data_IF_097388976714
#
_entry.id   IF_097388976714
#
_cell.length_a   1.000
_cell.length_b   1.000
_cell.length_c   1.000
_cell.angle_alpha   90.00
_cell.angle_beta   90.00
_cell.angle_gamma   90.00
#
_symmetry.space_group_name_H-M   'P 1'
#
loop_
_entity.id
_entity.type
_entity.pdbx_description
1 polymer ?
#
# COMPACT_ATOMS: atom_id res chain seq x y z
N UNK A 1 -34.31 -27.03 -0.42
CA UNK A 1 -33.81 -28.12 0.70
C UNK A 1 -32.34 -28.19 1.12
N UNK A 2 -31.97 -27.38 2.50
CA UNK A 2 -30.74 -27.43 3.40
C UNK A 2 -29.54 -28.34 2.91
N UNK A 3 -30.08 -29.66 2.57
CA UNK A 3 -28.53 -30.42 2.33
C UNK A 3 -28.49 -30.13 1.07
N UNK A 4 -29.31 -29.80 -0.06
CA UNK A 4 -28.93 -29.71 -1.31
C UNK A 4 -27.85 -28.45 -1.50
N UNK A 5 -28.54 -27.18 -0.64
CA UNK A 5 -27.91 -25.97 -0.67
C UNK A 5 -26.76 -26.29 0.05
N UNK A 6 -26.15 -27.13 1.12
CA UNK A 6 -24.96 -27.57 1.43
C UNK A 6 -23.97 -28.38 0.72
N UNK A 7 -24.61 -29.49 -0.30
CA UNK A 7 -23.80 -29.78 -1.22
C UNK A 7 -23.26 -28.89 -2.28
N UNK A 8 -23.61 -27.30 -2.87
CA UNK A 8 -23.44 -26.76 -3.74
C UNK A 8 -22.44 -25.81 -3.04
N UNK A 9 -22.67 -25.39 -1.69
CA UNK A 9 -21.64 -24.63 -0.88
C UNK A 9 -20.01 -25.81 -1.03
N UNK A 10 -20.45 -26.81 -0.06
CA UNK A 10 -19.20 -27.88 -0.26
C UNK A 10 -18.48 -27.73 -1.92
N UNK A 11 -19.27 -28.30 -2.84
CA UNK A 11 -18.69 -28.50 -4.13
C UNK A 11 -17.72 -27.14 -4.55
N UNK A 12 -18.11 -25.52 -4.37
CA UNK A 12 -17.91 -24.26 -4.53
C UNK A 12 -16.82 -24.28 -3.63
N UNK A 13 -16.17 -24.54 -2.40
CA UNK A 13 -15.52 -24.33 -1.66
C UNK A 13 -14.18 -24.94 -1.98
N UNK A 14 -14.22 -26.64 -2.12
CA UNK A 14 -13.39 -27.74 -1.87
C UNK A 14 -13.27 -28.03 -3.51
N UNK A 15 -13.82 -27.48 -4.87
CA UNK A 15 -13.50 -28.14 -6.48
C UNK A 15 -13.54 -27.04 -7.31
N UNK A 16 -14.60 -25.47 -6.32
CA UNK A 16 -14.83 -24.22 -7.16
C UNK A 16 -13.43 -23.65 -7.48
N UNK A 17 -13.54 -22.82 -8.29
CA UNK A 17 -12.54 -22.32 -8.97
C UNK A 17 -12.79 -20.50 -9.32
N UNK A 18 -12.32 -20.12 -8.64
CA UNK A 18 -11.77 -18.50 -8.96
C UNK A 18 -11.26 -18.26 -10.59
N UNK A 19 -11.82 -18.12 -11.55
CA UNK A 19 -11.54 -17.23 -12.75
C UNK A 19 -11.72 -15.84 -12.83
N UNK A 20 -10.50 -15.60 -13.84
CA UNK A 20 -10.22 -13.97 -14.40
C UNK A 20 -10.11 -13.65 -15.58
N UNK A 21 -10.69 -12.52 -16.25
CA UNK A 21 -9.86 -12.33 -17.55
C UNK A 21 -10.05 -11.02 -18.04
N UNK A 22 -9.66 -10.56 -19.08
CA UNK A 22 -9.60 -9.16 -19.37
C UNK A 22 -11.25 -8.98 -19.53
N UNK A 23 -11.71 -7.46 -19.18
CA UNK A 23 -12.91 -7.16 -18.89
C UNK A 23 -13.09 -5.66 -20.53
N UNK A 24 -13.57 -5.55 -21.00
CA UNK A 24 -13.86 -4.35 -22.30
C UNK A 24 -12.97 -2.99 -21.60
N UNK A 25 -12.99 -2.99 -20.66
CA UNK A 25 -11.87 -1.76 -20.12
C UNK A 25 -10.63 -1.78 -19.87
N UNK A 26 -10.24 -2.73 -20.28
CA UNK A 26 -9.04 -3.38 -19.53
C UNK A 26 -8.00 -2.44 -20.96
N UNK A 27 -6.77 -2.46 -19.68
CA UNK A 27 -5.73 -1.30 -20.33
C UNK A 27 -4.48 -2.02 -20.84
N UNK A 28 -4.04 -1.48 -21.56
CA UNK A 28 -2.58 -1.62 -22.32
C UNK A 28 -1.55 -1.88 -21.24
N UNK A 29 -0.64 -2.43 -20.88
CA UNK A 29 0.07 -2.64 -19.79
C UNK A 29 -0.14 -2.34 -18.19
N UNK A 30 -1.28 -3.09 -18.05
CA UNK A 30 -2.32 -2.92 -16.84
C UNK A 30 -1.56 -3.70 -15.51
N UNK A 31 -1.40 -3.19 -14.60
CA UNK A 31 -1.23 -4.11 -13.13
C UNK A 31 -1.74 -4.98 -13.35
N UNK A 32 -2.73 -5.51 -13.81
CA UNK A 32 -3.66 -6.62 -13.85
C UNK A 32 -3.31 -7.99 -14.71
N UNK A 33 -2.21 -7.40 -15.94
CA UNK A 33 -1.97 -8.17 -16.60
C UNK A 33 -1.46 -9.44 -16.50
N UNK A 34 -1.46 -9.88 -15.48
CA UNK A 34 -1.22 -11.24 -15.15
C UNK A 34 -2.12 -12.14 -15.09
N UNK A 35 -3.16 -11.69 -14.71
CA UNK A 35 -5.08 -11.88 -14.46
C UNK A 35 -5.85 -11.78 -15.91
N UNK A 36 -5.11 -11.16 -16.31
CA UNK A 36 -6.05 -10.89 -18.16
C UNK A 36 -6.46 -12.11 -18.49
N UNK A 37 -5.53 -13.38 -18.88
CA UNK A 37 -5.28 -13.60 -19.53
C UNK A 37 -5.89 -15.73 -19.09
N UNK A 38 -7.04 -15.50 -19.03
CA UNK A 38 -7.91 -17.03 -18.88
C UNK A 38 -7.11 -17.47 -17.40
N UNK A 39 -7.19 -16.59 -16.27
CA UNK A 39 -6.72 -17.08 -15.02
C UNK A 39 -7.36 -17.61 -14.11
N UNK A 40 -7.09 -18.72 -13.62
CA UNK A 40 -7.52 -19.53 -12.77
C UNK A 40 -6.93 -20.34 -11.74
N UNK A 41 -7.42 -19.98 -10.43
CA UNK A 41 -7.03 -20.82 -9.24
C UNK A 41 -8.55 -21.32 -8.15
N UNK A 42 -7.80 -22.14 -7.30
CA UNK A 42 -8.57 -22.91 -7.14
C UNK A 42 -8.93 -21.96 -5.52
N UNK A 43 -10.64 -22.49 -5.18
CA UNK A 43 -11.64 -21.59 -4.15
C UNK A 43 -10.01 -21.41 -3.04
N UNK A 44 -10.31 -23.06 -2.88
CA UNK A 44 -9.17 -23.20 -1.44
C UNK A 44 -7.87 -22.72 -0.78
N UNK A 45 -6.95 -22.95 -2.17
CA UNK A 45 -5.87 -22.50 -2.56
C UNK A 45 -6.31 -20.66 -2.12
N UNK A 46 -7.12 -20.35 -2.54
CA UNK A 46 -7.02 -18.75 -2.33
C UNK A 46 -7.56 -18.08 -0.92
N UNK A 47 -7.97 -19.42 -0.50
CA UNK A 47 -7.92 -19.33 0.85
C UNK A 47 -6.78 -19.00 2.19
N UNK A 48 -5.53 -19.61 1.60
CA UNK A 48 -4.49 -19.82 2.42
C UNK A 48 -3.96 -18.32 2.02
N UNK A 49 -3.14 -18.17 3.83
CA UNK A 49 -2.24 -17.03 3.45
C UNK A 49 -1.78 -16.80 2.90
N UNK A 50 -0.93 -17.78 2.39
CA UNK A 50 0.11 -17.41 1.19
C UNK A 50 -0.15 -17.23 -0.53
N UNK A 51 -1.66 -17.62 -0.49
CA UNK A 51 -2.16 -17.29 -2.29
C UNK A 51 -3.26 -15.93 -1.83
N UNK A 52 -3.33 -15.03 -0.60
CA UNK A 52 -4.62 -14.57 -0.23
C UNK A 52 -4.68 -13.34 -1.38
N UNK A 53 -3.08 -12.84 -1.54
CA UNK A 53 -3.20 -11.58 -2.07
C UNK A 53 -3.20 -11.90 -3.62
N UNK A 54 -3.61 -12.38 -4.10
CA UNK A 54 -4.19 -13.44 -5.63
C UNK A 54 -5.45 -12.49 -5.72
N UNK A 55 -6.04 -13.26 -5.00
CA UNK A 55 -7.86 -12.65 -4.75
C UNK A 55 -8.13 -11.09 -4.43
N UNK A 56 -7.11 -10.24 -3.69
CA UNK A 56 -7.04 -9.25 -3.42
C UNK A 56 -7.00 -8.55 -4.90
N UNK A 57 -5.73 -8.67 -5.55
CA UNK A 57 -5.67 -7.96 -6.59
C UNK A 57 -6.54 -8.17 -7.89
N UNK A 58 -7.25 -9.76 -8.10
CA UNK A 58 -8.85 -10.11 -8.86
C UNK A 58 -9.53 -8.89 -8.52
N UNK A 59 -10.34 -9.11 -7.87
CA UNK A 59 -10.72 -8.12 -6.97
C UNK A 59 -10.97 -6.77 -7.12
N UNK A 60 -9.48 -5.93 -6.81
CA UNK A 60 -9.35 -4.65 -7.64
C UNK A 60 -9.42 -4.43 -8.80
N UNK A 61 -9.19 -5.41 -9.89
CA UNK A 61 -9.15 -5.44 -11.11
C UNK A 61 -10.61 -5.40 -11.71
N UNK A 62 -11.24 -6.02 -11.01
CA UNK A 62 -12.88 -6.38 -11.21
C UNK A 62 -13.48 -4.80 -10.63
N UNK A 63 -13.27 -4.30 -9.51
CA UNK A 63 -13.80 -3.08 -8.74
C UNK A 63 -13.09 -1.98 -9.71
N UNK A 64 -11.98 -2.15 -10.56
CA UNK A 64 -11.59 -1.14 -11.57
C UNK A 64 -12.06 -1.24 -12.91
N UNK A 65 -12.86 -2.38 -13.04
CA UNK A 65 -13.44 -2.67 -14.19
C UNK A 65 -12.74 -2.93 -15.32
N UNK A 66 -11.38 -3.33 -15.02
CA UNK A 66 -10.38 -3.88 -16.13
C UNK A 66 -10.65 -5.53 -15.94
N UNK A 67 -11.17 -6.23 -15.09
CA UNK A 67 -11.30 -7.54 -14.87
C UNK A 67 -12.86 -8.21 -14.48
N UNK A 68 -12.79 -9.32 -15.43
CA UNK A 68 -14.21 -9.94 -15.11
C UNK A 68 -13.99 -11.06 -14.50
N UNK A 69 -14.27 -11.36 -12.76
CA UNK A 69 -14.09 -12.27 -12.15
C UNK A 69 -15.37 -13.37 -11.84
N UNK A 70 -15.08 -14.26 -12.18
CA UNK A 70 -16.52 -15.16 -11.56
C UNK A 70 -15.80 -16.64 -10.82
N UNK A 71 -16.93 -16.98 -10.32
CA UNK A 71 -16.56 -18.82 -9.40
C UNK A 71 -17.39 -19.78 -10.33
N UNK A 72 -16.54 -20.77 -10.71
CA UNK A 72 -16.96 -21.74 -11.61
C UNK A 72 -16.34 -23.11 -10.97
N UNK A 73 -17.72 -23.48 -10.48
CA UNK A 73 -18.18 -25.11 -9.78
C UNK A 73 -18.23 -26.36 -10.60
N UNK A 74 -18.71 -27.38 -10.00
CA UNK A 74 -19.66 -28.49 -11.27
C UNK A 74 -20.80 -28.49 -11.44
N UNK A 75 -20.83 -27.21 -12.10
CA UNK A 75 -22.24 -27.39 -12.19
C UNK A 75 -23.28 -28.10 -12.82
N UNK A 76 -22.47 -28.78 -13.91
CA UNK A 76 -23.38 -30.20 -14.07
C UNK A 76 -23.75 -31.28 -13.00
N UNK A 77 -22.41 -31.63 -12.28
CA UNK A 77 -22.89 -33.10 -11.50
C UNK A 77 -23.87 -32.17 -10.35
N UNK A 78 -23.99 -30.54 -10.05
CA UNK A 78 -24.88 -30.70 -9.15
C UNK A 78 -26.31 -30.35 -9.85
N UNK A 79 -26.69 -29.75 -10.70
CA UNK A 79 -27.82 -30.00 -11.90
C UNK A 79 -28.45 -31.49 -12.01
N UNK A 80 -27.38 -32.19 -11.70
CA UNK A 80 -28.35 -33.71 -12.00
C UNK A 80 -28.55 -34.39 -10.75
N UNK A 81 -27.90 -33.56 -9.64
CA UNK A 81 -28.00 -33.77 -7.93
C UNK A 81 -29.65 -33.23 -7.83
N UNK A 82 -29.73 -32.07 -8.23
CA UNK A 82 -30.93 -31.22 -7.76
C UNK A 82 -32.08 -31.61 -8.84
N UNK A 83 -32.23 -32.65 -10.08
CA UNK A 83 -33.24 -33.07 -11.07
C UNK A 83 -33.70 -34.51 -10.47
N UNK A 84 -32.26 -35.21 -9.57
CA UNK A 84 -32.52 -36.51 -9.09
C UNK A 84 -33.30 -36.28 -7.60
N UNK A 85 -32.94 -35.22 -6.63
CA UNK A 85 -34.49 -35.05 -5.88
C UNK A 85 -35.29 -34.68 -6.16
N UNK A 86 -35.44 -34.01 -7.45
CA UNK A 86 -36.73 -32.71 -7.42
C UNK A 86 -37.80 -34.33 -7.94
N UNK A 87 -37.50 -35.36 -8.87
CA UNK A 87 -38.25 -36.84 -9.18
C UNK A 87 -37.27 -37.74 -9.60
N UNK A 88 -38.21 -38.87 -9.09
CA UNK A 88 -37.27 -40.08 -9.25
C UNK A 88 -38.27 -40.90 -10.82
N UNK A 89 -39.17 -40.18 -11.35
CA UNK A 89 -40.17 -40.80 -12.64
C UNK A 89 -39.75 -39.21 -13.23
N UNK A 90 -39.18 -39.69 -14.34
CA UNK A 90 -38.76 -38.74 -15.13
C UNK A 90 -39.70 -38.76 -16.48
N UNK A 91 -40.29 -39.54 -16.91
CA UNK A 91 -40.70 -39.19 -18.29
C UNK A 91 -42.45 -39.31 -18.39
N UNK A 92 -42.49 -37.88 -17.64
CA UNK A 92 -43.71 -38.07 -18.05
C UNK A 92 -44.19 -36.28 -17.45
N UNK A 93 -45.02 -35.56 -17.84
CA UNK A 93 -44.86 -34.14 -18.39
C UNK A 93 -44.51 -33.44 -16.57
N UNK A 94 -45.22 -33.77 -15.43
CA UNK A 94 -44.37 -33.30 -14.38
C UNK A 94 -43.68 -33.67 -14.31
N UNK A 95 -42.88 -34.72 -13.70
CA UNK A 95 -41.81 -35.03 -14.17
C UNK A 95 -40.52 -34.15 -15.03
N UNK A 96 -40.50 -33.67 -15.98
CA UNK A 96 -40.36 -32.20 -16.97
C UNK A 96 -40.72 -31.40 -16.09
N UNK A 97 -41.56 -30.66 -15.71
CA UNK A 97 -42.08 -29.53 -14.94
C UNK A 97 -41.17 -29.70 -13.83
N UNK A 98 -40.99 -30.66 -13.23
CA UNK A 98 -39.76 -30.64 -11.82
C UNK A 98 -38.67 -30.30 -11.85
N UNK A 99 -38.21 -31.19 -12.59
CA UNK A 99 -36.66 -30.98 -13.26
C UNK A 99 -36.53 -29.38 -14.02
N UNK A 100 -37.06 -29.01 -14.92
CA UNK A 100 -36.98 -27.62 -15.00
C UNK A 100 -37.36 -26.53 -13.68
N UNK A 101 -37.97 -27.28 -13.18
CA UNK A 101 -38.33 -26.61 -11.54
C UNK A 101 -36.93 -26.50 -10.86
N UNK A 102 -35.99 -27.71 -10.33
CA UNK A 102 -35.21 -27.72 -10.00
C UNK A 102 -33.77 -27.03 -10.71
N UNK A 103 -33.46 -26.96 -11.99
CA UNK A 103 -32.66 -26.23 -12.71
C UNK A 103 -32.91 -24.85 -12.55
N UNK A 104 -34.07 -24.74 -12.53
CA UNK A 104 -34.43 -22.77 -12.36
C UNK A 104 -33.82 -22.40 -10.88
N UNK A 105 -34.34 -23.52 -9.92
CA UNK A 105 -33.95 -23.18 -8.51
C UNK A 105 -32.43 -23.37 -8.55
N UNK A 106 -31.57 -24.14 -8.71
CA UNK A 106 -30.13 -23.87 -8.76
C UNK A 106 -29.72 -22.74 -9.57
N UNK A 107 -29.98 -22.16 -10.57
CA UNK A 107 -29.23 -21.50 -11.61
C UNK A 107 -29.66 -20.25 -10.99
N UNK A 108 -30.77 -19.74 -10.79
CA UNK A 108 -30.69 -18.17 -10.89
C UNK A 108 -31.16 -18.25 -8.93
N UNK A 109 -31.56 -19.21 -8.15
CA UNK A 109 -31.43 -18.54 -6.61
C UNK A 109 -30.23 -19.15 -5.79
N UNK A 110 -29.71 -20.63 -6.27
CA UNK A 110 -28.38 -20.94 -5.48
C UNK A 110 -27.02 -20.71 -5.90
N UNK A 111 -27.12 -20.84 -7.36
CA UNK A 111 -25.73 -20.47 -7.56
C UNK A 111 -25.43 -19.36 -7.28
N UNK A 112 -25.94 -18.10 -7.40
CA UNK A 112 -25.49 -16.67 -7.44
C UNK A 112 -25.39 -16.24 -6.36
N UNK A 113 -26.17 -16.91 -5.44
CA UNK A 113 -26.45 -17.29 -3.59
C UNK A 113 -24.46 -17.85 -2.95
N UNK A 114 -24.57 -18.61 -3.81
CA UNK A 114 -23.33 -19.31 -2.74
C UNK A 114 -22.36 -18.63 -3.47
N UNK A 115 -22.17 -18.40 -4.98
CA UNK A 115 -20.96 -17.04 -5.32
C UNK A 115 -20.75 -16.37 -4.87
N UNK A 116 -22.15 -15.83 -4.16
CA UNK A 116 -21.60 -14.44 -3.30
C UNK A 116 -21.20 -14.93 -2.28
N UNK A 117 -21.24 -15.99 -1.20
CA UNK A 117 -21.01 -16.50 -0.11
C UNK A 117 -19.15 -16.87 -0.75
N UNK A 118 -18.62 -17.23 -1.82
CA UNK A 118 -18.00 -17.77 -1.88
C UNK A 118 -16.76 -16.28 -1.70
N UNK A 119 -17.27 -15.30 -2.64
CA UNK A 119 -16.60 -14.16 -2.84
C UNK A 119 -16.64 -13.08 -1.26
N UNK A 120 -17.54 -13.50 -0.52
CA UNK A 120 -17.65 -12.72 0.75
C UNK A 120 -16.36 -13.37 2.01
N UNK A 121 -16.27 -14.49 1.85
CA UNK A 121 -15.36 -15.49 2.39
C UNK A 121 -13.56 -15.21 2.21
N UNK A 122 -13.73 -15.20 0.57
CA UNK A 122 -12.33 -15.03 -0.11
C UNK A 122 -12.13 -13.70 0.31
N UNK A 123 -12.92 -12.62 0.40
CA UNK A 123 -12.45 -11.42 0.73
C UNK A 123 -11.83 -11.07 2.54
N UNK A 124 -13.30 -11.79 2.94
CA UNK A 124 -12.73 -11.79 4.41
C UNK A 124 -11.11 -12.50 4.90
N UNK A 125 -11.42 -13.44 4.33
CA UNK A 125 -9.58 -13.83 4.73
C UNK A 125 -8.30 -13.36 3.65
N UNK A 126 -8.60 -12.50 2.78
CA UNK A 126 -7.40 -11.94 2.03
C UNK A 126 -7.78 -10.28 3.34
N UNK A 127 -8.72 -9.76 3.59
CA UNK A 127 -8.43 -8.63 4.24
C UNK A 127 -7.79 -9.15 5.89
N UNK A 128 -8.39 -10.17 6.62
CA UNK A 128 -7.33 -10.50 7.68
C UNK A 128 -6.16 -10.66 7.45
N UNK A 129 -5.54 -11.54 6.65
CA UNK A 129 -3.81 -11.58 6.30
C UNK A 129 -3.54 -10.26 5.92
N UNK A 130 -3.63 -9.72 4.90
CA UNK A 130 -3.29 -8.15 4.70
C UNK A 130 -3.03 -6.80 6.08
N UNK A 131 -4.60 -7.50 6.72
CA UNK A 131 -4.15 -6.34 7.95
C UNK A 131 -2.75 -7.08 8.67
N UNK A 132 -2.59 -8.32 8.97
CA UNK A 132 -1.69 -8.99 9.70
C UNK A 132 -0.30 -8.39 8.84
N UNK A 133 0.06 -8.47 7.31
CA UNK A 133 1.09 -8.64 6.99
C UNK A 133 1.14 -7.26 7.31
N UNK A 134 0.15 -5.81 6.91
CA UNK A 134 0.17 -4.31 7.37
C UNK A 134 1.06 -4.13 8.66
N UNK A 135 0.17 -4.89 9.82
CA UNK A 135 0.52 -4.48 11.34
C UNK A 135 1.83 -5.39 11.37
N UNK A 136 2.22 -6.09 10.72
CA UNK A 136 3.90 -6.90 11.39
C UNK A 136 4.98 -5.70 10.49
N UNK A 137 4.26 -5.15 9.00
CA UNK A 137 5.64 -3.90 8.98
C UNK A 137 4.78 -2.68 9.59
N UNK A 138 3.62 -1.85 10.73
CA UNK A 138 3.78 -1.47 10.88
C UNK A 138 4.82 -1.36 12.43
N UNK A 139 4.28 -2.67 12.82
CA UNK A 139 5.40 -2.82 14.34
C UNK A 139 6.98 -2.64 13.80
N UNK A 140 7.56 -3.10 12.93
CA UNK A 140 8.77 -3.44 12.37
C UNK A 140 9.35 -1.57 12.46
N UNK A 141 8.45 -0.61 11.39
CA UNK A 141 8.71 0.65 11.71
C UNK A 141 9.14 1.04 12.80
N UNK A 142 7.66 0.83 13.75
CA UNK A 142 7.43 1.66 14.87
C UNK A 142 8.73 1.18 16.32
N UNK A 143 9.25 0.10 15.67
CA UNK A 143 10.10 -0.82 16.97
C UNK A 143 11.39 -0.64 16.55
N UNK A 144 11.86 0.16 15.34
CA UNK A 144 13.16 0.29 14.63
C UNK A 144 14.03 1.10 15.40
N UNK A 145 15.22 0.32 15.62
CA UNK A 145 16.30 1.33 16.51
C UNK A 145 16.11 3.00 16.33
N UNK A 146 16.17 3.77 17.10
CA UNK A 146 16.19 5.39 16.95
C UNK A 146 17.60 5.88 16.50
N UNK A 147 17.84 6.57 16.02
CA UNK A 147 19.40 7.18 15.27
C UNK A 147 20.11 7.34 16.64
N UNK A 148 18.99 7.68 17.64
CA UNK A 148 20.10 7.68 19.33
C UNK A 148 20.44 9.28 19.27
N UNK A 149 20.75 9.95 20.77
CA UNK A 149 20.84 11.30 20.45
C UNK A 149 22.06 11.85 20.30
N UNK A 150 21.91 12.91 19.15
CA UNK A 150 22.85 13.16 17.71
C UNK A 150 22.52 14.44 17.87
N UNK A 151 23.41 15.46 17.56
CA UNK A 151 22.88 16.77 16.88
C UNK A 151 22.99 16.54 15.10
N UNK A 152 21.57 16.79 14.68
CA UNK A 152 20.92 16.57 13.28
C UNK A 152 21.28 17.90 12.75
N UNK A 153 21.20 18.05 11.35
CA UNK A 153 20.86 19.38 10.25
C UNK A 153 19.74 18.41 9.56
N UNK A 154 18.61 18.76 9.95
CA UNK A 154 17.19 18.47 9.05
C UNK A 154 17.20 19.38 7.65
N UNK A 155 16.93 19.04 6.65
CA UNK A 155 17.07 19.46 5.26
C UNK A 155 15.29 19.52 4.68
N UNK A 156 14.70 19.89 4.67
CA UNK A 156 13.43 20.03 4.11
C UNK A 156 13.60 20.93 2.21
N UNK A 157 13.69 19.85 1.40
CA UNK A 157 14.19 20.35 0.26
C UNK A 157 13.38 21.72 -0.68
N UNK A 158 13.56 22.02 -1.30
CA UNK A 158 13.20 22.85 -1.98
C UNK A 158 13.82 23.86 -3.36
N UNK A 159 13.52 23.63 -4.61
CA UNK A 159 14.36 24.15 -6.08
C UNK A 159 13.98 25.37 -5.80
N UNK A 160 12.36 26.32 -5.79
CA UNK A 160 12.01 27.78 -5.79
C UNK A 160 12.63 28.41 -4.47
N UNK A 161 12.22 28.19 -3.60
CA UNK A 161 12.02 29.29 -2.29
C UNK A 161 13.00 28.49 -1.67
N UNK A 162 14.49 27.63 -2.09
CA UNK A 162 15.74 27.61 -1.29
C UNK A 162 15.31 26.46 -0.08
N UNK A 163 15.95 25.16 0.10
CA UNK A 163 15.97 24.12 0.87
C UNK A 163 15.73 25.07 2.60
N UNK A 164 14.82 24.90 3.35
CA UNK A 164 14.72 24.67 4.87
C UNK A 164 15.91 24.12 5.38
N UNK A 165 16.55 24.54 6.43
CA UNK A 165 17.17 24.13 7.05
C UNK A 165 17.10 24.25 8.53
N UNK A 166 17.01 23.57 9.31
CA UNK A 166 17.02 23.15 10.86
C UNK A 166 17.95 22.29 11.71
N UNK A 167 18.42 22.87 12.77
CA UNK A 167 19.90 22.31 13.61
C UNK A 167 18.59 21.74 14.66
N UNK A 168 18.76 20.51 15.13
CA UNK A 168 18.36 20.04 16.61
C UNK A 168 19.46 19.58 16.89
N UNK A 169 19.57 19.48 18.44
CA UNK A 169 20.74 19.15 19.52
C UNK A 169 20.35 17.62 19.94
N UNK A 170 21.04 16.97 20.43
CA UNK A 170 21.53 15.72 21.39
C UNK A 170 19.73 15.29 21.95
N UNK A 171 19.07 16.18 21.99
CA UNK A 171 18.24 15.94 22.94
C UNK A 171 16.60 16.12 22.05
N UNK A 172 16.92 16.71 20.53
CA UNK A 172 15.90 16.67 19.74
C UNK A 172 15.03 18.05 19.86
N UNK A 173 15.60 18.83 20.72
CA UNK A 173 15.42 20.35 20.46
C UNK A 173 16.30 21.75 19.33
N UNK A 174 14.74 22.30 19.34
CA UNK A 174 15.12 23.03 18.10
C UNK A 174 16.56 23.99 18.37
N UNK A 175 17.41 24.28 17.63
CA UNK A 175 18.36 25.66 17.93
C UNK A 175 18.46 26.51 17.18
N UNK A 176 18.40 26.25 15.84
CA UNK A 176 18.49 27.40 14.81
C UNK A 176 18.00 26.88 13.35
N UNK A 177 17.69 27.74 12.90
CA UNK A 177 17.23 27.45 11.23
C UNK A 177 17.92 28.57 9.95
N UNK A 178 17.76 28.40 9.05
CA UNK A 178 18.56 29.10 7.58
C UNK A 178 17.25 28.58 6.29
N UNK A 179 18.01 29.15 5.62
CA UNK A 179 17.62 28.99 4.11
C UNK A 179 18.83 28.88 3.31
N UNK A 180 18.68 27.75 2.79
CA UNK A 180 19.95 27.36 1.84
C UNK A 180 19.54 26.81 0.47
N UNK A 181 20.45 28.08 -0.19
CA UNK A 181 19.98 27.40 -1.99
C UNK A 181 20.39 26.45 -2.59
N UNK A 182 20.40 25.38 -3.55
CA UNK A 182 20.88 24.89 -4.10
C UNK A 182 21.02 25.18 -5.77
N UNK A 183 20.48 26.30 -6.16
CA UNK A 183 20.41 26.68 -7.53
C UNK A 183 20.82 28.07 -7.73
N UNK A 184 21.45 28.64 -8.42
CA UNK A 184 21.56 30.11 -8.91
C UNK A 184 22.53 30.52 -8.77
N UNK A 185 23.75 31.82 -8.65
CA UNK A 185 25.14 32.07 -9.22
C UNK A 185 25.44 32.09 -7.59
N UNK A 186 26.21 31.62 -7.01
CA UNK A 186 26.88 31.77 -5.88
C UNK A 186 26.47 31.02 -4.46
N UNK A 187 25.54 29.98 -5.20
CA UNK A 187 24.61 29.28 -4.50
C UNK A 187 25.78 27.67 -3.70
N UNK A 188 26.52 27.83 -4.45
CA UNK A 188 27.59 26.67 -3.77
C UNK A 188 28.55 27.17 -2.57
N UNK A 189 29.06 28.56 -3.04
CA UNK A 189 29.91 29.26 -2.46
C UNK A 189 29.29 29.31 -1.02
N UNK A 190 27.72 30.36 -0.83
CA UNK A 190 27.01 30.37 0.63
C UNK A 190 26.89 28.86 1.03
N UNK A 191 26.55 28.16 0.42
CA UNK A 191 26.36 26.50 1.57
C UNK A 191 27.89 26.52 1.83
N UNK A 192 28.76 26.48 1.11
CA UNK A 192 30.15 26.29 1.42
C UNK A 192 30.01 26.88 3.13
N UNK A 193 30.46 28.48 2.74
CA UNK A 193 30.38 29.28 4.45
C UNK A 193 29.63 28.66 5.28
N UNK A 194 28.27 28.38 5.11
CA UNK A 194 27.36 28.07 6.11
C UNK A 194 27.78 26.94 6.68
N UNK A 195 27.88 26.14 5.69
CA UNK A 195 28.33 24.31 6.72
C UNK A 195 29.54 24.65 7.31
N UNK A 196 30.92 25.58 6.88
CA UNK A 196 31.85 25.94 7.11
C UNK A 196 31.54 26.37 8.86
N UNK A 197 30.86 27.37 9.41
CA UNK A 197 30.63 28.16 10.02
C UNK A 197 29.79 27.63 11.17
N UNK A 198 28.74 26.55 10.74
CA UNK A 198 27.87 25.33 11.35
C UNK A 198 28.50 24.38 12.03
N UNK A 199 29.55 23.80 11.21
CA UNK A 199 30.38 22.53 11.94
C UNK A 199 31.60 23.11 12.58
N UNK A 200 32.18 24.54 12.41
CA UNK A 200 33.10 24.97 13.30
C UNK A 200 32.36 25.17 15.08
N UNK A 201 31.27 25.73 15.31
CA UNK A 201 30.40 26.26 15.82
C UNK A 201 29.88 24.76 17.10
N UNK A 202 29.31 23.73 16.29
CA UNK A 202 28.53 22.79 16.70
C UNK A 202 28.88 21.58 15.53
N UNK A 203 28.96 20.17 16.68
CA UNK A 203 29.45 19.06 16.41
C UNK A 203 28.01 18.04 15.71
N UNK A 204 27.71 18.72 14.21
CA UNK A 204 26.98 17.93 13.43
C UNK A 204 27.30 16.58 13.31
N UNK A 205 26.41 15.70 13.57
CA UNK A 205 26.96 14.11 13.65
C UNK A 205 25.89 13.78 12.33
N UNK A 206 24.93 14.29 11.62
CA UNK A 206 24.31 13.91 10.51
C UNK A 206 23.48 14.52 9.60
N UNK A 207 23.17 14.83 8.27
CA UNK A 207 22.32 15.61 7.73
C UNK A 207 21.02 14.43 7.25
N UNK A 208 19.86 15.30 7.71
CA UNK A 208 18.88 14.36 7.31
C UNK A 208 18.44 15.55 6.05
N UNK A 209 18.06 14.55 4.91
CA UNK A 209 17.24 15.18 3.34
C UNK A 209 15.70 14.49 3.92
N UNK A 210 14.72 15.00 3.37
CA UNK A 210 13.39 15.16 2.83
C UNK A 210 13.80 13.98 1.79
N UNK A 211 12.84 13.19 1.32
CA UNK A 211 13.01 12.74 -0.27
C UNK A 211 11.89 13.03 -0.91
N UNK A 212 11.33 14.22 -0.70
CA UNK A 212 10.64 14.51 -1.56
C UNK A 212 11.03 15.17 -3.22
N UNK A 213 10.69 16.12 -3.91
CA UNK A 213 10.74 16.85 -4.64
C UNK A 213 12.39 17.46 -4.83
N UNK A 214 13.08 17.13 -5.51
CA UNK A 214 14.72 17.83 -4.90
C UNK A 214 15.38 17.35 -4.21
N UNK A 215 14.80 16.23 -3.72
CA UNK A 215 15.75 15.18 -2.28
C UNK A 215 17.14 14.73 -2.97
N UNK A 216 17.32 14.34 -4.16
CA UNK A 216 18.28 13.45 -4.60
C UNK A 216 19.75 14.49 -4.71
N UNK A 217 19.13 15.35 -5.35
CA UNK A 217 19.70 16.50 -6.39
C UNK A 217 20.14 17.76 -4.95
N UNK A 218 19.48 17.58 -3.85
CA UNK A 218 19.95 18.25 -2.36
C UNK A 218 20.76 17.60 -2.01
N UNK A 219 20.67 15.82 -1.61
CA UNK A 219 21.65 14.84 -1.60
C UNK A 219 23.47 15.11 -1.89
N UNK A 220 22.84 15.33 -3.45
CA UNK A 220 24.54 15.09 -4.49
C UNK A 220 24.89 16.39 -3.81
N UNK A 221 24.23 17.42 -4.28
CA UNK A 221 24.95 19.26 -3.80
C UNK A 221 25.39 19.10 -2.52
N UNK A 222 24.65 18.56 -1.37
CA UNK A 222 25.31 18.44 0.00
C UNK A 222 26.56 17.36 0.25
N UNK A 223 26.39 16.43 -0.24
CA UNK A 223 27.57 15.63 -0.13
C UNK A 223 29.10 15.94 -0.81
N UNK A 224 28.55 17.02 -1.81
CA UNK A 224 29.65 17.42 -3.17
C UNK A 224 30.06 18.63 -1.82
N UNK A 225 29.62 19.63 -1.21
CA UNK A 225 30.01 20.70 -0.92
C UNK A 225 30.84 20.59 0.59
N UNK A 226 30.22 19.54 1.40
CA UNK A 226 30.69 18.44 2.50
C UNK A 226 32.12 17.89 2.25
N UNK A 227 32.75 17.12 0.91
CA UNK A 227 33.54 17.00 0.27
C UNK A 227 34.72 17.97 0.03
N UNK A 228 33.97 18.82 -0.02
CA UNK A 228 35.31 20.04 -0.54
C UNK A 228 35.41 21.08 0.55
N UNK A 229 34.55 20.85 2.06
CA UNK A 229 34.93 21.87 2.98
C UNK A 229 35.59 20.47 3.87
N UNK A 230 36.54 19.41 3.63
CA UNK A 230 36.82 18.39 4.02
C UNK A 230 35.82 18.32 5.75
N UNK A 231 34.56 17.76 5.49
CA UNK A 231 33.66 17.32 6.74
C UNK A 231 32.81 16.19 5.57
N UNK A 232 33.45 15.49 4.59
CA UNK A 232 32.84 14.10 4.24
C UNK A 232 32.47 12.89 4.80
N UNK A 233 33.11 13.17 6.37
CA UNK A 233 32.60 12.06 7.57
C UNK A 233 31.42 12.28 7.86
N UNK A 234 30.62 13.36 7.62
CA UNK A 234 29.36 13.50 8.21
C UNK A 234 27.98 12.97 7.22
N UNK A 235 27.41 11.65 8.28
CA UNK A 235 26.45 11.44 6.77
C UNK A 235 25.30 12.05 6.34
N UNK A 236 25.17 11.94 4.92
CA UNK A 236 23.77 12.55 4.44
C UNK A 236 22.35 11.64 4.12
N UNK A 237 21.73 11.19 4.87
CA UNK A 237 21.04 10.42 4.92
C UNK A 237 19.53 10.76 4.75
N UNK A 238 19.01 10.23 3.18
CA UNK A 238 17.85 10.28 2.71
C UNK A 238 16.59 10.35 4.22
N UNK A 239 15.90 10.73 4.20
CA UNK A 239 14.68 10.02 4.89
C UNK A 239 13.21 10.59 4.13
N UNK A 240 12.03 9.79 4.96
CA UNK A 240 10.87 9.91 4.41
C UNK A 240 10.03 11.25 5.33
N UNK A 241 9.80 12.06 4.11
CA UNK A 241 9.19 13.52 4.71
C UNK A 241 7.29 13.04 4.87
N UNK A 242 7.36 12.44 4.62
CA UNK A 242 5.67 12.30 4.40
C UNK A 242 4.62 12.31 5.92
N UNK A 243 5.68 12.18 6.80
CA UNK A 243 5.51 12.55 8.23
C UNK A 243 5.54 13.83 8.74
N UNK A 244 6.52 14.45 8.35
CA UNK A 244 7.15 16.17 8.44
C UNK A 244 6.07 16.88 7.84
N UNK A 245 5.17 16.04 6.91
CA UNK A 245 4.51 17.07 6.24
C UNK A 245 3.21 17.23 6.95
N UNK A 246 2.79 16.28 7.75
CA UNK A 246 1.80 16.23 8.33
C UNK A 246 1.81 16.87 9.74
N UNK A 247 3.17 16.77 10.39
CA UNK A 247 3.51 17.26 11.37
C UNK A 247 3.48 18.83 11.51
N UNK A 248 4.16 19.07 10.37
CA UNK A 248 3.71 20.74 10.24
C UNK A 248 3.38 21.46 10.54
N UNK A 249 2.02 20.96 9.80
CA UNK A 249 0.74 21.65 9.58
C UNK A 249 -0.31 21.14 10.88
N UNK A 250 0.06 20.14 12.06
CA UNK A 250 -0.74 19.93 13.09
C UNK A 250 -0.82 20.59 13.80
N UNK A 251 -1.73 20.80 14.43
CA UNK A 251 -1.82 21.42 16.09
C UNK A 251 -0.48 21.26 16.89
N UNK A 252 -0.36 20.12 17.11
CA UNK A 252 0.70 19.64 17.96
C UNK A 252 2.10 21.31 17.59
N UNK A 253 2.20 21.42 16.13
CA UNK A 253 3.23 21.54 15.78
C UNK A 253 2.90 23.02 16.53
N UNK A 254 2.17 23.83 15.79
CA UNK A 254 1.97 25.09 16.05
C UNK A 254 2.13 25.65 17.52
N UNK A 255 1.51 24.77 18.24
CA UNK A 255 1.54 24.81 20.12
C UNK A 255 3.19 24.64 20.14
N UNK A 256 4.15 23.52 19.79
CA UNK A 256 5.03 23.26 20.10
C UNK A 256 5.81 24.80 19.74
N UNK A 257 5.39 25.27 18.22
CA UNK A 257 6.42 26.33 17.73
C UNK A 257 5.36 27.65 16.76
N UNK A 258 5.27 28.40 17.80
CA UNK A 258 4.22 29.00 17.22
C UNK A 258 4.65 30.75 16.15
N UNK A 259 6.03 30.48 16.64
CA UNK A 259 6.29 31.68 15.87
C UNK A 259 7.33 31.35 14.54
N UNK A 260 7.61 29.64 14.41
CA UNK A 260 8.05 29.41 13.29
C UNK A 260 7.45 28.75 11.88
N UNK A 261 7.24 29.15 10.85
CA UNK A 261 6.84 29.33 9.45
C UNK A 261 6.64 27.11 9.09
N UNK A 262 5.67 26.75 9.08
CA UNK A 262 5.48 25.57 8.81
C UNK A 262 6.54 24.50 7.71
N UNK A 263 6.89 25.40 7.34
CA UNK A 263 8.31 24.67 6.42
C UNK A 263 9.40 24.40 7.14
N UNK A 264 9.64 25.67 8.08
CA UNK A 264 10.80 25.07 9.01
C UNK A 264 10.44 24.01 10.18
N UNK A 265 9.28 23.40 10.48
CA UNK A 265 8.66 22.87 11.37
C UNK A 265 8.79 21.61 10.44
N UNK A 266 8.54 21.67 9.13
CA UNK A 266 9.12 19.98 8.56
C UNK A 266 10.21 19.81 8.56
N UNK A 267 11.06 20.74 8.59
CA UNK A 267 12.68 20.88 8.53
C UNK A 267 13.28 20.14 9.92
N UNK A 268 13.01 20.31 10.92
CA UNK A 268 12.91 20.29 12.26
C UNK A 268 12.18 18.72 12.64
N UNK A 269 11.29 18.45 11.65
CA UNK A 269 10.77 16.95 11.68
C UNK A 269 11.63 16.08 11.17
N UNK A 270 12.17 16.47 9.76
CA UNK A 270 13.09 15.84 9.51
C UNK A 270 14.35 15.39 9.93
N UNK A 271 14.49 16.51 11.05
CA UNK A 271 16.06 16.28 11.69
C UNK A 271 15.85 15.20 13.18
N UNK A 272 14.18 15.36 13.38
CA UNK A 272 14.00 14.28 14.66
C UNK A 272 13.36 12.68 14.41
#
# INVERSE_FOLDING_TARGET
DIGLRELVVKNYFDLGKVTAKAAKGFKPNSKFDMYAKDYSDLVKNLLEEKFSHRYMAMKRGWEEEELTVDIVGDDEMLLKAYERFATTTPDNATGTFLKESARLALNVYVLPSVKNEVHAKLKEKSDEHAIKVFTENVRKVLLGSPYGSKCVLGVDPGLRTGCKVALVDKSGSYVSHTVMHTLGDGAEQKAKTLLSEVTKQITIEAIAVGNGTAGRETEIFLKKILKEIGKDQIPVIMVNESGASVYSASEVARAEFPDLDVTVKGAISIAR
#
